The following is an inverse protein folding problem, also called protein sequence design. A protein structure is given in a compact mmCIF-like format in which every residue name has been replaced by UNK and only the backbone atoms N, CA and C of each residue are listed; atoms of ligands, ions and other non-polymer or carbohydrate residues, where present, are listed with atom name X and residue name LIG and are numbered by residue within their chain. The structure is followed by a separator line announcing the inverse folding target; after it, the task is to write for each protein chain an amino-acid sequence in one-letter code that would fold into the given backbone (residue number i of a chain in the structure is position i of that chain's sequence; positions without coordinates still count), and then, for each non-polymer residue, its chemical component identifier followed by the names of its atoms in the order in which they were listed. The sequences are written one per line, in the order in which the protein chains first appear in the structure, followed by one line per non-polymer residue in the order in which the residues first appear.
data_IF_551157941115
#
_entry.id   IF_551157941115
#
_cell.length_a   1.000
_cell.length_b   1.000
_cell.length_c   1.000
_cell.angle_alpha   90.00
_cell.angle_beta   90.00
_cell.angle_gamma   90.00
#
_symmetry.space_group_name_H-M   'P 1'
#
loop_
_entity.id
_entity.type
_entity.pdbx_description
1 polymer ?
#
# COMPACT_ATOMS: atom_id res chain seq x y z
N UNK A 1 7.95 19.19 -0.51
CA UNK A 1 7.88 18.17 0.15
C UNK A 1 8.80 17.16 -0.78
N UNK A 2 8.12 16.13 -1.85
CA UNK A 2 8.80 15.26 -3.15
C UNK A 2 10.04 16.05 -3.59
N UNK A 3 9.62 17.35 -4.42
CA UNK A 3 10.44 18.11 -4.90
C UNK A 3 11.94 18.73 -4.23
N UNK A 4 11.60 18.49 -2.92
CA UNK A 4 12.84 19.12 -1.96
C UNK A 4 13.30 17.82 -1.55
N UNK A 5 13.03 16.78 -1.08
CA UNK A 5 13.80 15.25 -1.03
C UNK A 5 14.56 15.01 -1.84
N UNK A 6 13.91 14.88 -3.24
CA UNK A 6 15.07 14.99 -4.39
C UNK A 6 15.79 15.87 -4.23
N UNK A 7 15.54 16.95 -3.82
CA UNK A 7 17.38 17.98 -4.11
C UNK A 7 17.99 17.49 -2.98
N UNK A 8 17.68 17.18 -1.67
CA UNK A 8 18.59 17.25 -0.95
C UNK A 8 19.21 15.17 -0.82
N UNK A 9 18.67 14.78 -1.69
CA UNK A 9 18.89 12.78 -1.76
C UNK A 9 18.77 12.52 -0.25
N UNK A 10 17.57 12.60 0.12
CA UNK A 10 17.14 12.62 1.16
C UNK A 10 16.10 10.81 0.96
N UNK A 11 16.35 9.93 1.01
CA UNK A 11 16.11 8.70 1.00
C UNK A 11 14.14 9.08 1.90
N UNK A 12 13.40 8.67 1.30
CA UNK A 12 11.73 9.33 1.48
C UNK A 12 11.54 8.32 1.55
N UNK A 13 10.71 7.50 2.36
CA UNK A 13 9.35 6.81 2.11
C UNK A 13 8.31 6.99 2.89
N UNK A 14 7.39 6.83 2.09
CA UNK A 14 5.80 7.30 1.76
C UNK A 14 5.13 6.00 2.10
N UNK A 15 4.04 5.94 2.99
CA UNK A 15 3.11 5.33 3.30
C UNK A 15 1.66 5.63 3.27
N UNK A 16 0.83 5.59 1.80
CA UNK A 16 0.18 5.47 2.02
C UNK A 16 -0.64 4.34 1.28
N UNK A 17 -1.85 4.18 1.43
CA UNK A 17 -2.84 3.48 0.89
C UNK A 17 -3.46 3.78 -0.99
N UNK A 18 -2.84 5.07 -0.90
CA UNK A 18 -3.10 5.74 -2.06
C UNK A 18 -1.88 5.75 -3.01
N UNK A 19 -1.57 5.00 -3.43
CA UNK A 19 0.23 4.96 -4.07
C UNK A 19 0.02 5.01 -5.44
N UNK A 20 -0.83 4.61 -6.09
CA UNK A 20 -1.14 4.76 -7.69
C UNK A 20 -0.80 6.39 -8.16
N UNK A 21 -1.56 6.99 -7.43
CA UNK A 21 -1.63 8.25 -7.23
C UNK A 21 -0.13 9.25 -7.81
N UNK A 22 0.97 8.38 -6.90
CA UNK A 22 2.29 8.88 -6.97
C UNK A 22 2.64 8.60 -8.81
N UNK A 23 3.06 9.69 -9.33
CA UNK A 23 3.58 9.89 -10.66
C UNK A 23 5.06 8.86 -10.83
N UNK A 24 5.35 7.64 -11.19
CA UNK A 24 6.32 6.88 -11.56
C UNK A 24 8.09 7.35 -11.24
N UNK A 25 8.07 8.40 -11.84
CA UNK A 25 8.77 9.64 -12.10
C UNK A 25 9.38 10.00 -10.44
N UNK A 26 8.99 9.53 -9.76
CA UNK A 26 8.99 9.76 -8.38
C UNK A 26 8.92 8.95 -7.56
N UNK A 27 9.11 7.46 -7.69
CA UNK A 27 8.93 6.63 -6.81
C UNK A 27 10.17 5.38 -7.66
N UNK A 28 10.69 5.23 -7.24
CA UNK A 28 11.90 4.23 -7.50
C UNK A 28 11.87 2.78 -6.92
N UNK A 29 10.94 2.60 -6.48
CA UNK A 29 10.38 1.16 -6.18
C UNK A 29 8.65 1.29 -4.79
N UNK A 30 8.07 0.30 -4.98
CA UNK A 30 7.24 0.47 -4.43
C UNK A 30 6.85 -1.09 -3.62
N UNK A 31 6.82 -0.74 -2.54
CA UNK A 31 6.72 -1.93 -1.26
C UNK A 31 4.69 -2.52 -1.86
N UNK A 32 4.22 -3.22 -1.95
CA UNK A 32 3.18 -4.11 -1.55
C UNK A 32 2.97 -5.04 -0.36
N UNK A 33 2.58 -4.83 0.87
CA UNK A 33 2.44 -5.35 2.17
C UNK A 33 1.35 -6.84 1.76
N UNK A 34 1.15 -7.80 2.02
CA UNK A 34 0.29 -8.55 1.82
C UNK A 34 0.17 -9.26 3.45
N UNK A 35 -0.89 -9.76 3.71
CA UNK A 35 -0.77 -10.19 4.70
C UNK A 35 -2.12 -11.49 5.11
N UNK A 36 -1.93 -12.75 5.23
CA UNK A 36 -2.82 -13.33 5.30
C UNK A 36 -4.21 -13.06 6.14
N UNK A 37 -5.45 -13.20 5.66
CA UNK A 37 -6.76 -13.10 5.63
C UNK A 37 -7.15 -13.32 7.30
N UNK A 38 -7.06 -14.25 8.03
CA UNK A 38 -7.04 -14.71 9.30
C UNK A 38 -6.61 -13.48 10.59
N UNK A 39 -5.02 -13.04 9.79
CA UNK A 39 -3.92 -12.40 10.18
C UNK A 39 -5.09 -11.03 10.02
N UNK A 40 -5.39 -9.89 9.47
CA UNK A 40 -5.53 -9.22 8.85
C UNK A 40 -6.85 -8.77 9.04
N UNK A 41 -7.96 -9.90 9.30
CA UNK A 41 -9.48 -9.39 10.07
C UNK A 41 -9.36 -9.35 11.71
N UNK A 42 -8.36 -9.94 12.41
CA UNK A 42 -7.84 -10.01 13.82
C UNK A 42 -7.17 -8.34 14.00
N UNK A 43 -6.19 -8.62 13.22
CA UNK A 43 -5.85 -6.51 13.20
C UNK A 43 -6.64 -5.91 13.28
N UNK A 44 -7.58 -5.86 12.14
CA UNK A 44 -8.75 -4.50 12.12
C UNK A 44 -9.74 -4.56 13.21
N UNK A 45 -9.95 -5.86 13.92
CA UNK A 45 -10.90 -6.10 14.67
C UNK A 45 -10.17 -5.32 15.82
N UNK A 46 -9.05 -5.29 16.02
CA UNK A 46 -8.15 -5.30 17.37
C UNK A 46 -8.17 -3.21 17.02
N UNK A 47 -8.42 -2.74 16.14
CA UNK A 47 -8.61 -1.59 15.74
C UNK A 47 -9.43 -0.81 15.78
N UNK A 48 -10.89 -1.91 16.74
CA UNK A 48 -11.90 -1.59 16.77
C UNK A 48 -12.74 -0.87 15.12
N UNK A 49 -12.45 -0.88 14.39
CA UNK A 49 -12.86 -0.92 12.59
C UNK A 49 -14.58 -1.59 12.58
N UNK A 50 -15.37 -1.00 11.86
CA UNK A 50 -17.07 -1.40 11.92
C UNK A 50 -17.21 -2.71 11.04
N UNK A 51 -17.98 -3.51 11.33
CA UNK A 51 -17.57 -5.02 10.68
C UNK A 51 -17.87 -4.29 9.18
N UNK A 52 -18.95 -3.36 8.69
CA UNK A 52 -18.86 -2.82 6.85
C UNK A 52 -16.68 -2.68 7.04
N UNK A 53 -16.34 -1.70 7.28
CA UNK A 53 -15.11 -0.88 7.12
C UNK A 53 -13.80 -2.45 7.44
N UNK A 54 -14.08 -3.68 8.04
CA UNK A 54 -13.63 -4.37 8.08
C UNK A 54 -13.47 -5.64 6.72
N UNK A 55 -15.28 -5.91 6.00
CA UNK A 55 -15.20 -6.29 5.19
C UNK A 55 -14.79 -5.97 4.03
N UNK A 56 -15.06 -4.45 3.59
CA UNK A 56 -14.18 -3.49 2.80
C UNK A 56 -12.40 -4.07 2.51
N UNK A 57 -12.07 -4.13 3.47
CA UNK A 57 -10.36 -4.04 3.86
C UNK A 57 -9.82 -5.51 3.44
N UNK A 58 -11.21 -6.36 3.67
CA UNK A 58 -10.78 -7.59 3.35
C UNK A 58 -11.08 -7.93 1.93
N UNK A 59 -12.06 -7.65 1.69
CA UNK A 59 -12.34 -7.90 -0.20
C UNK A 59 -11.23 -6.94 -0.54
N UNK A 60 -10.26 -6.26 -0.54
CA UNK A 60 -9.65 -5.63 -0.66
C UNK A 60 -8.09 -5.99 -0.98
N UNK A 61 -7.99 -6.88 0.21
CA UNK A 61 -6.80 -7.93 -0.01
C UNK A 61 -7.02 -9.38 -0.22
N UNK A 62 -8.42 -9.69 -0.86
CA UNK A 62 -8.85 -10.88 -1.73
C UNK A 62 -8.36 -10.87 -3.45
N UNK A 63 -8.94 -9.25 -3.26
CA UNK A 63 -8.91 -8.94 -5.27
C UNK A 63 -7.77 -8.17 -5.04
N UNK A 64 -6.76 -8.07 -4.61
CA UNK A 64 -5.33 -7.74 -4.75
C UNK A 64 -5.39 -6.16 -5.06
N UNK A 65 -6.32 -5.41 -4.93
CA UNK A 65 -6.60 -4.09 -5.38
C UNK A 65 -5.20 -3.08 -5.32
N UNK A 66 -4.80 -3.18 -4.24
CA UNK A 66 -3.28 -2.68 -4.24
C UNK A 66 -2.39 -2.95 -4.81
N UNK A 67 -2.14 -4.25 -5.22
CA UNK A 67 -0.98 -4.98 -6.10
C UNK A 67 -1.45 -4.15 -7.60
N UNK A 68 -2.87 -4.71 -8.34
CA UNK A 68 -2.94 -4.35 -9.71
C UNK A 68 -2.69 -2.69 -9.82
N UNK A 69 -3.44 -1.46 -8.74
CA UNK A 69 -3.31 -0.40 -9.11
C UNK A 69 -2.06 -0.20 -9.07
N UNK A 70 -0.79 -0.58 -8.24
CA UNK A 70 0.54 -0.22 -8.71
C UNK A 70 1.17 -0.84 -9.45
N UNK A 71 0.61 -1.78 -10.14
CA UNK A 71 0.93 -2.26 -11.45
C UNK A 71 0.24 -1.25 -12.48
N UNK A 72 -0.64 -1.17 -12.77
CA UNK A 72 -1.61 -0.14 -13.37
C UNK A 72 -0.67 1.10 -13.66
N UNK A 73 0.04 1.71 -12.56
CA UNK A 73 0.56 2.99 -12.04
C UNK A 73 1.64 2.51 -12.78
N UNK A 74 2.83 1.34 -13.32
CA UNK A 74 3.92 1.43 -13.62
C UNK A 74 5.06 1.47 -12.85
N UNK A 75 4.28 0.90 -11.76
CA UNK A 75 5.62 1.11 -10.59
C UNK A 75 6.84 -0.17 -10.64
N UNK A 76 7.49 -0.32 -10.34
CA UNK A 76 8.21 -1.02 -9.69
C UNK A 76 7.97 -2.00 -8.42
N UNK A 77 7.06 -2.73 -8.52
CA UNK A 77 6.62 -3.82 -7.38
C UNK A 77 7.21 -4.48 -7.28
N UNK A 78 7.56 -4.43 -5.34
CA UNK A 78 7.76 -5.63 -4.44
C UNK A 78 6.68 -6.42 -3.60
N UNK A 79 6.34 -7.55 -3.69
CA UNK A 79 5.22 -7.98 -2.56
C UNK A 79 6.28 -8.25 -1.75
N UNK A 80 5.37 -8.27 -0.38
CA UNK A 80 6.36 -8.43 0.79
C UNK A 80 5.24 -9.09 1.58
N UNK A 81 5.10 -10.57 2.13
CA UNK A 81 4.39 -10.69 3.29
C UNK A 81 4.83 -10.80 4.72
N UNK A 82 3.93 -9.97 5.77
CA UNK A 82 3.84 -9.66 6.76
C UNK A 82 2.92 -10.82 7.65
#
# INVERSE_FOLDING_TARGET
IIKEAKRKQTPLVIDSHVSHYLPKKYVDLCIVTKTNLKKLKKRLQKRNYSKAKIRENMDCEIFDVCLIEAQEAGHRVKVVET
#
